data_IF_180925352399
#
_entry.id   IF_180925352399
#
_cell.length_a   1.000
_cell.length_b   1.000
_cell.length_c   1.000
_cell.angle_alpha   90.00
_cell.angle_beta   90.00
_cell.angle_gamma   90.00
#
_symmetry.space_group_name_H-M   'P 1'
#
loop_
_entity.id
_entity.type
_entity.pdbx_description
1 polymer ?
#
# COMPACT_ATOMS: atom_id res chain seq x y z
N UNK A 1 -24.35 34.84 9.69
CA UNK A 1 -25.76 35.95 9.61
C UNK A 1 -24.79 37.35 9.83
N UNK A 2 -23.59 37.66 10.07
CA UNK A 2 -22.65 39.01 11.06
C UNK A 2 -22.59 39.91 9.00
N UNK A 3 -22.13 40.98 10.01
CA UNK A 3 -22.08 42.36 9.04
C UNK A 3 -20.92 41.55 8.16
N UNK A 4 -19.84 41.07 8.61
CA UNK A 4 -18.61 40.65 8.47
C UNK A 4 -18.70 40.14 6.67
N UNK A 5 -20.10 38.79 7.40
CA UNK A 5 -20.43 37.89 6.03
C UNK A 5 -21.07 38.21 5.29
N UNK A 6 -21.36 39.67 5.44
CA UNK A 6 -22.52 40.30 4.55
C UNK A 6 -21.52 41.08 3.76
N UNK A 7 -20.16 41.91 4.25
CA UNK A 7 -19.24 42.60 3.43
C UNK A 7 -18.62 41.77 2.24
N UNK A 8 -18.12 40.68 2.93
CA UNK A 8 -17.49 39.24 1.99
C UNK A 8 -18.38 39.71 0.82
N UNK A 9 -19.63 38.86 0.93
CA UNK A 9 -20.42 38.64 -0.10
C UNK A 9 -21.00 40.10 -0.97
N UNK A 10 -21.10 40.84 -0.05
CA UNK A 10 -21.10 42.31 -1.00
C UNK A 10 -19.67 43.01 -2.25
N UNK A 11 -18.53 42.28 -1.97
CA UNK A 11 -17.20 42.68 -2.32
C UNK A 11 -17.20 41.35 -3.43
N UNK A 12 -17.18 40.23 -3.03
CA UNK A 12 -17.49 38.85 -4.10
C UNK A 12 -18.60 39.44 -4.80
N UNK A 13 -19.58 39.74 -4.96
CA UNK A 13 -20.53 40.48 -6.10
C UNK A 13 -19.64 41.58 -6.85
N UNK A 14 -19.17 42.17 -6.71
CA UNK A 14 -19.05 43.52 -6.82
C UNK A 14 -17.65 43.54 -7.61
N UNK A 15 -16.56 42.23 -7.49
CA UNK A 15 -15.51 41.81 -7.95
C UNK A 15 -15.65 40.54 -9.07
N UNK A 16 -16.82 39.34 -8.81
CA UNK A 16 -17.17 38.69 -9.18
C UNK A 16 -16.48 37.66 -8.88
N UNK A 17 -15.70 37.15 -8.43
CA UNK A 17 -14.88 36.56 -7.45
C UNK A 17 -15.72 35.21 -6.49
N UNK A 18 -15.29 34.10 -6.27
CA UNK A 18 -16.24 33.41 -5.22
C UNK A 18 -15.39 33.96 -3.63
N UNK A 19 -15.97 33.81 -2.73
CA UNK A 19 -15.03 33.97 -1.41
C UNK A 19 -14.17 33.43 -1.27
N UNK A 20 -13.58 32.16 -1.81
CA UNK A 20 -12.11 31.84 -1.69
C UNK A 20 -11.38 32.96 -1.71
N UNK A 21 -11.25 33.22 -3.75
CA UNK A 21 -10.41 33.56 -4.34
C UNK A 21 -10.30 35.19 -3.88
N UNK A 22 -11.36 35.74 -3.15
CA UNK A 22 -11.34 37.32 -2.35
C UNK A 22 -10.25 36.75 -1.25
N UNK A 23 -10.73 36.51 -0.43
CA UNK A 23 -9.87 35.97 0.77
C UNK A 23 -8.65 35.60 0.54
N UNK A 24 -8.21 34.86 -0.58
CA UNK A 24 -6.86 34.46 -0.93
C UNK A 24 -5.98 35.85 -1.59
N UNK A 25 -6.76 36.65 -2.25
CA UNK A 25 -5.99 37.65 -2.82
C UNK A 25 -5.67 38.78 -2.20
N UNK A 26 -6.96 38.86 -0.72
CA UNK A 26 -6.80 39.71 0.44
C UNK A 26 -5.85 39.47 1.36
N UNK A 27 -5.74 38.16 1.13
CA UNK A 27 -3.97 37.89 2.58
C UNK A 27 -4.86 37.25 3.64
N UNK A 28 -6.52 36.82 3.89
CA UNK A 28 -6.19 36.29 4.84
C UNK A 28 -6.62 34.91 5.06
N UNK A 29 -6.62 33.88 3.51
CA UNK A 29 -6.39 32.67 3.51
C UNK A 29 -4.61 32.78 2.63
N UNK A 30 -4.10 32.19 3.24
CA UNK A 30 -2.78 31.88 2.65
C UNK A 30 -2.19 31.38 1.00
N UNK A 31 -3.12 30.34 0.95
CA UNK A 31 -2.79 29.78 -0.31
C UNK A 31 -4.36 28.51 -0.40
N UNK A 32 -3.99 28.89 -2.06
CA UNK A 32 -5.67 27.60 -2.06
C UNK A 32 -5.55 25.69 -1.61
N UNK A 33 -3.84 25.39 -1.64
CA UNK A 33 -3.99 24.73 -0.87
C UNK A 33 -4.49 25.17 0.83
N UNK A 34 -4.21 25.65 1.13
CA UNK A 34 -4.64 25.97 2.45
C UNK A 34 -6.21 25.97 3.17
N UNK A 35 -6.75 26.52 1.79
CA UNK A 35 -7.95 26.49 2.11
C UNK A 35 -9.06 25.34 1.87
N UNK A 36 -8.24 24.58 1.00
CA UNK A 36 -8.31 23.19 0.35
C UNK A 36 -8.83 21.97 1.52
N UNK A 37 -7.43 22.19 2.22
CA UNK A 37 -6.92 21.81 3.84
C UNK A 37 -8.04 21.88 5.13
N UNK A 38 -8.46 22.95 5.01
CA UNK A 38 -9.04 23.31 6.43
C UNK A 38 -10.15 22.83 5.74
N UNK A 39 -10.78 22.83 4.41
CA UNK A 39 -12.35 22.60 4.43
C UNK A 39 -12.40 21.03 4.87
N UNK A 40 -11.36 20.49 4.37
CA UNK A 40 -11.65 18.95 4.33
C UNK A 40 -11.10 18.76 5.97
N UNK A 41 -9.94 19.26 6.40
CA UNK A 41 -9.75 19.16 8.19
C UNK A 41 -11.48 19.61 8.62
N UNK A 42 -12.12 20.38 8.44
CA UNK A 42 -13.30 20.76 9.37
C UNK A 42 -14.26 20.44 8.91
N UNK A 43 -14.82 19.46 7.60
CA UNK A 43 -15.16 18.69 7.28
C UNK A 43 -15.35 16.79 7.92
N UNK A 44 -14.00 16.26 8.09
CA UNK A 44 -13.66 14.80 8.42
C UNK A 44 -12.79 14.96 9.79
N UNK A 45 -11.83 15.86 9.84
CA UNK A 45 -11.02 16.06 11.21
C UNK A 45 -11.84 17.20 12.08
N UNK A 46 -13.21 17.57 12.64
CA UNK A 46 -12.98 18.63 13.36
C UNK A 46 -12.65 18.63 14.61
N UNK A 47 -12.19 18.19 15.38
CA UNK A 47 -10.55 18.07 16.32
C UNK A 47 -9.86 18.24 16.00
N UNK A 48 -9.31 18.57 14.90
CA UNK A 48 -7.81 18.24 14.07
C UNK A 48 -7.78 16.77 13.89
N UNK A 49 -6.57 16.56 12.52
CA UNK A 49 -5.81 15.78 12.22
C UNK A 49 -4.98 15.23 12.97
N UNK A 50 -4.04 15.74 13.98
CA UNK A 50 -2.62 15.48 14.55
C UNK A 50 -3.34 14.34 15.84
N UNK A 51 -2.83 13.45 15.68
CA UNK A 51 -2.78 12.26 16.52
C UNK A 51 -2.81 12.89 18.04
N UNK A 52 -3.36 12.39 19.23
CA UNK A 52 -3.08 12.77 20.85
C UNK A 52 -1.53 11.68 21.34
N UNK A 53 -1.03 12.65 21.60
CA UNK A 53 0.87 12.95 21.97
C UNK A 53 0.82 11.89 23.07
N UNK A 54 -0.47 12.19 24.20
CA UNK A 54 -0.28 10.69 25.02
C UNK A 54 -0.61 9.06 24.77
N UNK A 55 -1.19 8.57 24.07
CA UNK A 55 -1.45 7.67 23.16
C UNK A 55 -0.25 7.03 22.63
N UNK A 56 0.42 6.28 23.32
CA UNK A 56 1.55 5.34 22.66
C UNK A 56 1.82 4.71 22.71
N UNK A 57 2.52 3.88 22.37
CA UNK A 57 2.92 1.98 22.37
C UNK A 57 3.48 1.98 23.95
N UNK A 58 3.00 0.93 24.49
CA UNK A 58 3.72 0.40 25.79
C UNK A 58 4.77 -0.22 25.62
N UNK A 59 6.33 0.21 25.82
CA UNK A 59 7.01 -0.01 25.27
C UNK A 59 7.90 -0.90 25.62
N UNK A 60 7.31 -1.83 27.19
CA UNK A 60 7.45 -3.01 27.97
C UNK A 60 6.86 -3.91 27.04
N UNK A 61 5.39 -3.75 26.53
CA UNK A 61 4.98 -4.98 25.87
C UNK A 61 5.20 -5.23 24.27
N UNK A 62 5.81 -3.53 23.84
CA UNK A 62 6.62 -4.23 22.74
C UNK A 62 7.65 -5.00 22.90
N UNK A 63 8.97 -4.65 23.70
CA UNK A 63 10.18 -5.22 23.97
C UNK A 63 9.53 -7.04 23.96
N UNK A 64 8.57 -7.14 25.01
CA UNK A 64 8.53 -8.30 25.06
C UNK A 64 7.53 -9.23 23.93
N UNK A 65 6.51 -8.16 23.37
CA UNK A 65 6.72 -9.10 21.69
C UNK A 65 7.74 -9.21 20.65
N UNK A 66 8.07 -8.42 20.90
CA UNK A 66 9.57 -8.97 19.58
C UNK A 66 10.56 -9.64 20.41
N UNK A 67 10.62 -9.97 21.77
CA UNK A 67 11.76 -10.71 22.20
C UNK A 67 11.62 -12.26 22.12
N UNK A 68 10.08 -12.52 21.91
CA UNK A 68 10.16 -14.10 22.04
C UNK A 68 9.34 -14.57 20.28
N UNK A 69 10.10 -13.90 19.16
CA UNK A 69 9.94 -13.78 18.06
C UNK A 69 11.04 -14.51 17.13
N UNK A 70 11.38 -15.48 16.70
CA UNK A 70 12.36 -15.93 16.06
C UNK A 70 12.91 -15.03 15.20
N UNK A 71 14.20 -15.08 14.81
CA UNK A 71 14.71 -14.09 13.24
C UNK A 71 14.45 -15.08 11.74
N UNK A 72 13.99 -14.51 11.15
CA UNK A 72 14.09 -15.22 9.94
C UNK A 72 15.57 -14.81 9.31
N UNK A 73 15.41 -16.50 8.75
CA UNK A 73 16.82 -16.57 7.87
C UNK A 73 16.50 -16.70 6.31
N UNK A 74 16.21 -14.78 6.41
CA UNK A 74 16.11 -14.47 4.74
C UNK A 74 16.90 -13.28 5.03
N UNK A 75 17.03 -12.95 3.56
CA UNK A 75 17.28 -11.47 3.14
C UNK A 75 15.88 -10.68 2.22
N UNK A 76 15.27 -9.99 3.46
CA UNK A 76 14.26 -8.86 2.79
C UNK A 76 14.17 -7.61 1.85
N UNK A 77 13.52 -7.42 0.98
CA UNK A 77 13.46 -5.92 0.79
C UNK A 77 12.12 -5.87 -0.01
N UNK A 78 11.60 -4.03 0.61
CA UNK A 78 10.38 -3.51 -0.36
C UNK A 78 10.69 -3.12 -1.19
N UNK A 79 9.52 -2.56 -2.37
CA UNK A 79 9.79 -1.78 -3.21
C UNK A 79 8.51 -0.92 -3.06
N UNK A 80 8.55 0.42 -3.06
CA UNK A 80 7.80 1.20 -2.96
C UNK A 80 7.96 2.94 -3.66
N UNK A 81 7.02 2.95 -3.59
CA UNK A 81 7.22 4.87 -3.74
C UNK A 81 8.25 5.20 -3.35
N UNK A 82 8.88 6.65 -3.54
CA UNK A 82 9.77 7.61 -3.36
C UNK A 82 9.40 8.03 -1.83
N UNK A 83 7.87 8.48 -1.71
CA UNK A 83 7.27 8.84 -0.70
C UNK A 83 6.80 8.54 0.32
N UNK A 84 6.71 7.05 0.32
CA UNK A 84 6.42 6.06 1.49
C UNK A 84 7.37 5.85 2.17
N UNK A 85 6.62 6.48 3.59
CA UNK A 85 7.50 6.00 5.01
C UNK A 85 6.64 5.43 6.19
N UNK A 86 6.13 4.66 5.68
CA UNK A 86 5.17 3.66 6.33
C UNK A 86 4.91 2.12 5.02
N UNK A 87 6.19 1.47 5.35
CA UNK A 87 6.33 0.19 4.83
C UNK A 87 5.89 -1.07 5.08
N UNK A 88 4.63 -1.21 4.48
CA UNK A 88 3.57 -2.33 5.11
C UNK A 88 4.46 -3.68 4.63
N UNK A 89 4.95 -3.66 2.97
CA UNK A 89 5.04 -5.07 2.97
C UNK A 89 6.43 -5.16 2.60
N UNK A 90 7.44 -6.65 2.40
CA UNK A 90 8.38 -7.03 1.72
C UNK A 90 8.58 -8.67 1.34
N UNK A 91 9.67 -8.89 0.39
CA UNK A 91 9.63 -9.62 -0.50
C UNK A 91 11.32 -10.60 0.00
N UNK A 92 11.12 -11.81 0.01
CA UNK A 92 12.19 -12.61 0.01
C UNK A 92 12.29 -13.60 -0.29
N UNK A 93 13.36 -13.99 -1.35
CA UNK A 93 13.69 -15.41 -2.26
C UNK A 93 14.79 -16.16 -1.63
N UNK A 94 14.49 -17.00 -1.55
CA UNK A 94 15.52 -18.54 -0.74
C UNK A 94 15.62 -19.52 -1.82
N UNK A 95 16.47 -19.87 -1.90
CA UNK A 95 16.75 -21.49 -2.72
C UNK A 95 16.71 -22.34 -1.96
N UNK A 96 15.88 -23.36 -2.09
CA UNK A 96 15.74 -24.60 -1.65
C UNK A 96 16.72 -25.64 -2.19
N UNK A 97 17.10 -27.20 -1.31
CA UNK A 97 18.36 -27.47 -1.80
C UNK A 97 17.90 -28.40 -2.59
N UNK A 98 16.38 -28.88 -2.62
CA UNK A 98 16.01 -29.99 -3.44
C UNK A 98 15.50 -29.50 -5.40
N UNK A 99 16.16 -27.97 -5.50
CA UNK A 99 15.97 -27.09 -6.37
C UNK A 99 14.57 -26.23 -5.99
N UNK A 100 14.24 -24.91 -6.85
CA UNK A 100 13.54 -24.23 -6.98
C UNK A 100 13.74 -23.27 -5.83
N UNK A 101 12.89 -22.17 -5.21
CA UNK A 101 12.39 -21.00 -4.60
C UNK A 101 11.41 -20.90 -3.31
N UNK A 102 12.33 -20.67 -1.88
CA UNK A 102 11.05 -20.30 -1.25
C UNK A 102 10.62 -18.89 -0.93
N UNK A 103 9.54 -18.70 -1.46
CA UNK A 103 9.10 -16.84 -1.53
C UNK A 103 8.29 -16.26 -0.14
N UNK A 104 8.89 -15.28 0.56
CA UNK A 104 8.82 -14.90 1.49
C UNK A 104 7.64 -13.30 1.37
N UNK A 105 6.71 -13.42 1.67
CA UNK A 105 5.79 -11.82 1.82
C UNK A 105 5.43 -11.93 3.10
N UNK A 106 6.07 -10.82 3.55
CA UNK A 106 6.45 -9.78 4.94
C UNK A 106 5.58 -9.03 5.30
N UNK A 107 4.82 -8.60 6.19
CA UNK A 107 3.42 -7.95 6.26
C UNK A 107 3.62 -7.71 7.45
N UNK A 108 3.98 -6.24 7.86
CA UNK A 108 4.02 -5.07 9.16
C UNK A 108 3.08 -5.63 9.98
N UNK A 109 3.55 -5.72 11.18
CA UNK A 109 2.37 -6.61 11.88
C UNK A 109 2.73 -5.45 13.60
N UNK A 110 1.39 -4.47 13.45
CA UNK A 110 1.36 -3.75 14.53
C UNK A 110 0.08 -4.40 15.78
N UNK A 111 -0.32 -5.39 14.90
CA UNK A 111 -1.61 -6.54 15.94
C UNK A 111 -0.72 -7.07 16.35
N UNK A 112 0.30 -7.42 16.90
CA UNK A 112 1.28 -8.01 18.19
C UNK A 112 1.41 -7.18 19.20
N UNK A 113 1.33 -5.85 19.13
CA UNK A 113 1.07 -5.23 20.69
C UNK A 113 -0.04 -4.20 20.45
N UNK A 114 -0.99 -3.75 19.75
CA UNK A 114 -2.17 -3.38 19.34
C UNK A 114 -3.20 -4.75 19.99
N UNK A 115 -3.95 -4.09 21.31
CA UNK A 115 -4.93 -5.32 21.40
C UNK A 115 -6.50 -4.83 20.94
N UNK A 116 -7.57 -5.67 20.98
CA UNK A 116 -8.45 -4.73 21.36
C UNK A 116 -9.10 -4.40 22.10
N UNK A 117 -9.93 -2.98 22.12
CA UNK A 117 -10.28 -2.27 23.05
C UNK A 117 -9.41 -1.19 23.73
N UNK A 118 -7.68 -1.17 23.51
CA UNK A 118 -6.90 -0.68 23.64
C UNK A 118 -6.98 0.45 23.24
N UNK A 119 -6.17 1.66 23.74
CA UNK A 119 -6.39 3.18 23.38
C UNK A 119 -5.75 3.45 21.59
N UNK A 120 -4.46 3.00 20.82
CA UNK A 120 -4.40 2.74 19.61
C UNK A 120 -5.12 1.81 18.65
N UNK A 121 -6.21 0.83 19.62
CA UNK A 121 -7.17 0.51 18.79
C UNK A 121 -8.23 1.02 18.44
N UNK A 122 -8.71 1.82 19.69
CA UNK A 122 -9.47 2.79 19.07
C UNK A 122 -9.08 3.98 18.33
N UNK A 123 -7.92 4.24 18.18
CA UNK A 123 -7.67 5.23 17.14
C UNK A 123 -7.88 4.62 15.73
N UNK A 124 -7.01 3.44 15.92
CA UNK A 124 -6.73 2.88 14.28
C UNK A 124 -8.51 2.90 14.03
N UNK A 125 -9.34 1.90 14.36
CA UNK A 125 -10.69 2.13 14.29
C UNK A 125 -11.68 2.88 14.27
N UNK A 126 -11.09 4.37 14.81
CA UNK A 126 -11.44 5.57 14.31
C UNK A 126 -11.50 6.15 13.03
N UNK A 127 -10.09 6.30 12.90
CA UNK A 127 -9.39 6.61 11.58
C UNK A 127 -9.76 5.93 10.15
N UNK A 128 -9.67 4.61 10.37
CA UNK A 128 -9.65 3.89 9.09
C UNK A 128 -9.16 3.48 8.82
N UNK A 129 -8.04 4.84 8.17
CA UNK A 129 -7.23 4.19 7.03
C UNK A 129 -6.31 5.04 6.83
N UNK A 130 -4.99 5.22 6.98
CA UNK A 130 -4.39 6.64 6.26
C UNK A 130 -4.48 7.06 4.83
N UNK A 131 -4.63 8.57 5.25
CA UNK A 131 -5.62 9.64 4.22
C UNK A 131 -4.46 9.86 3.18
N UNK A 132 -4.38 9.62 2.39
CA UNK A 132 -3.59 10.55 1.61
C UNK A 132 -3.91 11.21 0.47
N UNK A 133 -2.82 12.06 0.15
CA UNK A 133 -3.52 13.51 -0.63
C UNK A 133 -2.36 14.29 -1.65
N UNK A 134 -1.96 14.96 -2.15
CA UNK A 134 -0.98 15.38 -2.55
C UNK A 134 0.08 16.20 -1.85
N UNK A 135 1.22 15.64 -1.94
CA UNK A 135 2.31 15.98 -1.28
C UNK A 135 2.08 15.77 0.83
N UNK A 136 1.44 15.55 1.01
CA UNK A 136 1.07 14.92 2.20
C UNK A 136 -0.09 14.09 2.68
N UNK A 137 -0.17 13.37 4.22
CA UNK A 137 -1.28 12.33 4.71
C UNK A 137 -1.40 12.81 6.02
N UNK A 138 -2.54 11.41 6.21
CA UNK A 138 -3.07 11.95 7.63
C UNK A 138 -2.86 10.27 8.54
N UNK A 139 -2.02 9.82 8.57
CA UNK A 139 -1.54 8.73 8.83
C UNK A 139 -2.63 7.79 9.82
N UNK A 140 -3.17 6.85 9.45
CA UNK A 140 -3.88 5.93 10.47
C UNK A 140 -3.36 5.52 12.06
N UNK A 141 -2.21 5.46 12.60
CA UNK A 141 -1.25 5.54 13.59
C UNK A 141 -0.51 6.27 13.66
N UNK A 142 -0.08 6.79 14.84
CA UNK A 142 0.80 7.62 15.27
C UNK A 142 2.42 7.10 14.33
N UNK A 143 3.06 8.34 14.45
CA UNK A 143 4.27 8.23 14.11
C UNK A 143 5.36 6.99 14.81
N UNK A 144 5.11 7.37 15.96
CA UNK A 144 5.77 6.29 17.11
C UNK A 144 5.49 4.97 16.95
N UNK A 145 4.51 4.86 16.22
CA UNK A 145 4.11 2.91 15.98
C UNK A 145 4.56 3.30 14.95
N UNK A 146 4.05 3.92 13.83
CA UNK A 146 5.04 3.34 12.68
C UNK A 146 6.35 3.07 12.76
N UNK A 147 7.42 4.10 13.11
CA UNK A 147 8.67 3.92 13.44
C UNK A 147 8.72 2.37 13.79
N UNK A 148 7.89 1.72 14.99
CA UNK A 148 8.46 0.63 15.05
C UNK A 148 8.04 -1.17 14.16
N UNK A 149 7.03 -0.19 13.55
CA UNK A 149 6.53 -1.45 12.49
C UNK A 149 6.60 -1.65 10.84
N UNK A 150 7.15 -0.44 10.27
CA UNK A 150 7.58 0.15 8.95
C UNK A 150 8.68 -0.72 8.97
N UNK A 151 8.67 -1.78 8.25
CA UNK A 151 9.44 -2.46 6.94
C UNK A 151 10.72 -1.76 6.85
N UNK A 152 11.42 -0.88 7.18
CA UNK A 152 12.55 0.00 7.00
C UNK A 152 13.76 -0.70 7.04
N UNK A 153 14.77 -0.28 6.02
CA UNK A 153 16.20 -1.22 6.04
C UNK A 153 16.74 -1.05 7.39
N UNK A 154 18.29 -2.00 7.64
CA UNK A 154 18.87 -1.37 8.52
C UNK A 154 18.76 -2.84 9.71
N UNK A 155 17.27 -3.18 9.97
CA UNK A 155 17.46 -3.92 11.19
C UNK A 155 16.26 -4.72 10.62
N UNK A 156 16.22 -5.96 11.76
CA UNK A 156 15.11 -6.78 11.54
C UNK A 156 14.15 -6.36 12.28
N UNK A 157 12.73 -6.12 10.94
CA UNK A 157 11.40 -5.63 11.59
C UNK A 157 10.23 -6.66 12.08
N UNK A 158 9.52 -6.52 13.26
CA UNK A 158 8.22 -7.48 13.24
C UNK A 158 7.02 -7.89 11.92
N UNK A 159 7.30 -8.97 11.53
CA UNK A 159 6.10 -9.15 10.63
C UNK A 159 5.65 -10.24 10.85
N UNK A 160 4.20 -10.42 10.03
CA UNK A 160 3.16 -11.78 10.05
C UNK A 160 3.87 -12.24 8.32
N UNK A 161 4.85 -13.19 7.99
CA UNK A 161 5.19 -13.46 7.49
C UNK A 161 4.28 -14.55 6.81
N UNK A 162 3.94 -14.69 4.96
CA UNK A 162 3.52 -15.98 4.83
C UNK A 162 4.57 -16.64 3.51
N UNK A 163 5.20 -17.61 3.44
CA UNK A 163 5.95 -18.42 2.76
C UNK A 163 5.69 -19.04 2.12
N UNK A 164 5.64 -19.13 0.50
CA UNK A 164 5.62 -20.84 -0.63
C UNK A 164 6.56 -21.05 -1.12
N UNK A 165 6.62 -22.16 -1.52
CA UNK A 165 7.62 -23.08 -2.69
C UNK A 165 7.18 -22.55 -3.71
N UNK A 166 8.31 -22.22 -5.03
CA UNK A 166 8.16 -22.46 -5.98
C UNK A 166 8.83 -23.27 -6.77
N UNK A 167 8.92 -24.00 -8.00
CA UNK A 167 9.34 -24.37 -8.72
C UNK A 167 10.43 -23.81 -9.59
N UNK A 168 11.36 -24.26 -10.12
CA UNK A 168 12.44 -23.62 -11.23
C UNK A 168 12.03 -23.11 -12.13
N UNK A 169 10.67 -22.75 -12.35
CA UNK A 169 9.88 -22.46 -13.28
C UNK A 169 8.92 -21.46 -13.51
N UNK A 170 8.83 -21.46 -12.14
CA UNK A 170 7.94 -20.73 -10.38
C UNK A 170 6.56 -20.77 -10.58
N UNK A 171 6.38 -22.33 -10.71
CA UNK A 171 4.66 -22.59 -10.61
C UNK A 171 4.89 -22.96 -8.97
N UNK A 172 3.46 -22.52 -8.18
CA UNK A 172 3.69 -22.54 -6.88
C UNK A 172 3.15 -24.16 -6.03
N UNK A 173 3.89 -24.62 -5.47
CA UNK A 173 3.39 -25.23 -4.60
C UNK A 173 2.39 -24.96 -3.27
N UNK A 174 1.08 -25.03 -3.55
CA UNK A 174 0.17 -24.18 -2.63
C UNK A 174 0.22 -25.44 -1.27
N UNK A 175 0.56 -26.52 -1.34
CA UNK A 175 0.49 -27.42 -0.35
C UNK A 175 1.76 -26.66 0.83
N UNK A 176 3.14 -26.35 0.16
CA UNK A 176 3.69 -25.44 0.94
C UNK A 176 3.33 -24.62 1.98
N UNK A 177 2.67 -24.17 1.63
CA UNK A 177 2.00 -22.47 2.59
C UNK A 177 2.70 -22.92 3.62
N UNK A 178 3.28 -21.89 4.64
CA UNK A 178 3.22 -21.14 6.11
C UNK A 178 3.28 -20.18 6.10
N UNK A 179 2.97 -19.77 7.64
CA UNK A 179 3.00 -18.69 8.13
C UNK A 179 3.53 -18.28 9.64
N UNK A 180 3.97 -17.54 9.72
CA UNK A 180 5.14 -17.31 10.78
C UNK A 180 4.92 -15.71 11.46
N UNK A 181 5.15 -15.53 12.26
CA UNK A 181 5.18 -14.30 13.02
C UNK A 181 6.87 -14.30 13.62
N UNK A 182 7.27 -13.34 13.53
CA UNK A 182 9.14 -13.38 13.41
C UNK A 182 9.61 -12.05 12.98
N UNK A 183 11.01 -11.94 13.25
CA UNK A 183 11.45 -10.72 13.14
C UNK A 183 12.35 -10.75 11.67
N UNK A 184 12.28 -9.72 10.57
CA UNK A 184 12.60 -9.85 9.13
C UNK A 184 13.64 -9.38 8.89
N UNK A 185 14.68 -9.80 8.71
CA UNK A 185 16.14 -8.86 8.63
C UNK A 185 15.57 -8.23 7.15
N UNK A 186 15.85 -6.38 7.15
CA UNK A 186 15.67 -5.92 5.95
C UNK A 186 16.74 -5.51 5.89
N UNK A 187 17.13 -5.77 4.06
CA UNK A 187 18.41 -5.94 3.19
C UNK A 187 17.89 -4.58 2.21
N UNK A 188 16.76 -4.22 1.99
CA UNK A 188 16.93 -2.68 1.09
C UNK A 188 15.69 -2.19 1.10
N UNK A 189 15.12 -1.07 1.23
CA UNK A 189 14.06 -0.54 0.43
C UNK A 189 14.11 0.19 -0.79
N UNK A 190 13.81 -0.74 -2.23
CA UNK A 190 13.80 -0.52 -3.42
C UNK A 190 12.71 0.49 -3.53
N UNK A 191 13.25 2.07 -4.17
CA UNK A 191 12.50 2.98 -4.60
C UNK A 191 12.16 2.99 -6.17
N UNK A 192 10.65 2.86 -6.53
CA UNK A 192 10.38 2.39 -7.60
C UNK A 192 10.79 3.54 -8.50
N UNK A 193 11.05 5.44 -8.31
CA UNK A 193 11.34 6.29 -9.45
C UNK A 193 13.15 6.19 -9.34
N UNK A 194 13.61 5.62 -9.03
CA UNK A 194 15.04 5.04 -8.93
C UNK A 194 15.13 3.70 -10.05
N UNK A 195 14.21 2.57 -9.71
CA UNK A 195 14.31 1.65 -10.68
C UNK A 195 13.89 1.26 -11.48
N UNK A 196 12.26 1.17 -11.53
CA UNK A 196 11.33 0.83 -12.59
C UNK A 196 11.75 1.18 -13.99
N UNK A 197 12.53 2.37 -14.46
CA UNK A 197 13.01 2.36 -15.85
C UNK A 197 13.92 1.56 -15.93
N UNK A 198 14.92 1.27 -15.26
CA UNK A 198 15.96 -0.24 -15.07
C UNK A 198 15.82 -1.68 -15.08
N UNK A 199 14.51 -1.81 -14.86
CA UNK A 199 14.16 -3.27 -14.65
C UNK A 199 13.05 -3.90 -15.92
N UNK A 200 14.27 -4.40 -16.58
CA UNK A 200 13.47 -4.53 -18.06
C UNK A 200 13.71 -6.49 -17.97
N UNK A 201 12.78 -6.91 -18.81
CA UNK A 201 12.83 -8.61 -18.88
C UNK A 201 14.33 -8.96 -19.27
N UNK A 202 15.06 -7.85 -20.41
CA UNK A 202 16.67 -7.84 -20.73
C UNK A 202 17.15 -7.93 -19.18
N UNK A 203 16.74 -6.85 -18.34
CA UNK A 203 17.94 -6.85 -17.63
C UNK A 203 18.13 -7.77 -16.38
N UNK A 204 16.52 -8.57 -16.39
CA UNK A 204 16.64 -9.56 -15.20
C UNK A 204 17.43 -10.58 -15.44
N UNK A 205 17.38 -11.05 -16.94
CA UNK A 205 18.59 -11.88 -17.72
C UNK A 205 19.37 -11.26 -17.40
N UNK A 206 20.38 -10.25 -18.01
CA UNK A 206 21.40 -10.24 -18.14
C UNK A 206 22.14 -10.55 -16.54
N UNK A 207 22.93 -10.98 -16.18
CA UNK A 207 24.05 -11.31 -15.15
C UNK A 207 25.02 -10.12 -14.74
N UNK A 208 25.16 -9.68 -15.30
CA UNK A 208 26.22 -8.29 -15.42
C UNK A 208 25.04 -6.98 -15.10
N UNK A 209 23.99 -7.14 -15.15
CA UNK A 209 23.38 -5.43 -14.83
C UNK A 209 23.19 -5.61 -13.09
N UNK A 210 23.63 -3.92 -13.22
CA UNK A 210 23.72 -3.57 -11.77
C UNK A 210 22.64 -3.54 -11.31
N UNK A 211 21.51 -4.15 -10.93
CA UNK A 211 20.62 -3.90 -10.38
C UNK A 211 20.52 -5.06 -8.89
N UNK A 212 19.96 -4.21 -7.89
CA UNK A 212 20.02 -4.38 -6.64
C UNK A 212 19.01 -5.72 -6.62
N UNK A 213 19.27 -6.71 -5.95
CA UNK A 213 18.30 -7.72 -5.62
C UNK A 213 18.10 -8.33 -6.79
N UNK A 214 18.41 -8.12 -8.31
CA UNK A 214 18.20 -9.07 -9.59
C UNK A 214 17.89 -10.15 -9.94
N UNK A 215 18.37 -11.27 -9.31
CA UNK A 215 18.38 -12.59 -9.03
C UNK A 215 17.00 -13.07 -8.70
N UNK A 216 16.62 -12.12 -7.29
CA UNK A 216 15.38 -12.20 -6.74
C UNK A 216 14.31 -12.02 -7.03
N UNK A 217 14.28 -10.84 -7.85
CA UNK A 217 13.68 -9.87 -8.87
C UNK A 217 13.05 -11.02 -10.09
N UNK A 218 14.27 -11.57 -10.87
CA UNK A 218 13.88 -12.52 -11.78
C UNK A 218 12.85 -13.84 -11.32
N UNK A 219 13.45 -14.22 -10.33
CA UNK A 219 12.47 -15.32 -9.91
C UNK A 219 11.07 -14.89 -9.20
N UNK A 220 10.74 -13.70 -8.48
CA UNK A 220 9.55 -13.32 -8.15
C UNK A 220 9.19 -12.78 -10.03
N UNK A 221 9.22 -12.59 -10.48
CA UNK A 221 9.03 -11.90 -11.55
C UNK A 221 8.31 -13.17 -12.63
N UNK A 222 8.99 -14.19 -12.60
CA UNK A 222 8.86 -14.99 -13.27
C UNK A 222 7.19 -15.85 -12.71
N UNK A 223 7.04 -16.17 -11.24
CA UNK A 223 6.12 -16.86 -10.09
C UNK A 223 5.03 -15.53 -10.69
N UNK A 224 5.28 -14.45 -10.91
CA UNK A 224 3.84 -13.04 -10.74
C UNK A 224 4.18 -13.33 -12.07
N UNK A 225 4.12 -13.48 -13.05
CA UNK A 225 3.69 -13.91 -14.30
C UNK A 225 2.35 -14.82 -14.76
N UNK A 226 3.08 -16.24 -13.63
CA UNK A 226 2.07 -17.26 -14.39
C UNK A 226 1.32 -17.45 -13.33
N UNK A 227 0.89 -16.32 -11.59
CA UNK A 227 0.16 -15.87 -10.90
C UNK A 227 -1.09 -14.88 -11.53
N UNK A 228 -0.24 -14.27 -12.43
CA UNK A 228 -1.38 -13.11 -13.54
C UNK A 228 -1.95 -13.96 -14.22
N UNK A 229 -1.19 -14.82 -15.01
CA UNK A 229 -1.98 -15.97 -16.01
C UNK A 229 -3.61 -16.48 -15.67
N UNK A 230 -3.14 -17.44 -13.90
CA UNK A 230 -4.38 -17.70 -13.24
C UNK A 230 -5.16 -16.88 -13.04
N UNK A 231 -5.03 -16.29 -12.83
CA UNK A 231 -5.98 -14.92 -12.41
C UNK A 231 -6.54 -14.79 -13.53
N UNK A 232 -5.84 -14.75 -15.04
CA UNK A 232 -6.85 -13.63 -16.12
C UNK A 232 -7.64 -14.81 -16.62
N UNK A 233 -7.16 -16.33 -16.17
CA UNK A 233 -8.20 -17.51 -17.37
C UNK A 233 -9.39 -17.46 -16.36
N UNK A 234 -9.36 -17.83 -14.88
CA UNK A 234 -10.60 -16.90 -13.78
C UNK A 234 -11.20 -15.85 -14.28
N UNK A 235 -10.81 -14.62 -14.30
CA UNK A 235 -11.31 -13.76 -15.35
C UNK A 235 -12.43 -13.80 -16.25
N UNK A 236 -11.79 -14.63 -17.20
CA UNK A 236 -12.48 -14.98 -18.33
C UNK A 236 -13.59 -15.85 -18.37
N UNK A 237 -13.21 -16.97 -17.66
CA UNK A 237 -14.78 -17.42 -16.78
C UNK A 237 -15.77 -17.01 -16.78
N UNK A 238 -15.32 -15.89 -15.30
CA UNK A 238 -16.13 -15.16 -15.13
C UNK A 238 -16.81 -13.99 -15.75
N UNK A 239 -16.64 -14.29 -17.39
CA UNK A 239 -17.22 -12.99 -18.74
C UNK A 239 -16.35 -11.83 -18.40
N UNK A 240 -14.93 -11.69 -18.25
CA UNK A 240 -14.61 -10.33 -17.65
C UNK A 240 -13.01 -10.56 -19.16
N UNK A 241 -12.91 -9.33 -19.09
CA UNK A 241 -11.59 -9.45 -20.21
C UNK A 241 -10.58 -9.59 -19.46
N UNK A 242 -9.68 -10.19 -20.43
CA UNK A 242 -8.25 -10.75 -19.51
C UNK A 242 -7.69 -9.25 -19.68
N UNK A 243 -6.63 -9.09 -18.66
CA UNK A 243 -5.89 -7.56 -18.69
C UNK A 243 -4.86 -8.14 -19.47
N UNK A 244 -3.45 -7.47 -19.84
CA UNK A 244 -2.09 -7.59 -20.48
C UNK A 244 -1.13 -6.91 -19.83
N UNK A 245 -0.06 -8.16 -19.36
CA UNK A 245 0.97 -7.37 -18.54
C UNK A 245 1.69 -6.40 -19.41
N UNK A 246 2.24 -5.48 -18.82
CA UNK A 246 2.68 -4.03 -19.42
C UNK A 246 1.64 -3.34 -20.95
N UNK A 247 0.71 -3.20 -20.76
CA UNK A 247 -0.52 -2.88 -21.57
C UNK A 247 -1.29 -1.91 -20.71
N UNK A 248 -1.56 -0.73 -20.88
CA UNK A 248 -2.39 -0.09 -20.01
C UNK A 248 -3.78 -0.14 -20.59
N UNK A 249 -4.67 -0.60 -19.69
CA UNK A 249 -6.07 -0.64 -20.24
C UNK A 249 -6.79 0.44 -20.43
N UNK A 250 -6.79 0.61 -22.08
CA UNK A 250 -7.53 1.61 -22.39
C UNK A 250 -8.67 2.47 -22.12
N UNK A 251 -9.74 1.61 -21.40
CA UNK A 251 -10.84 1.66 -20.31
C UNK A 251 -10.48 1.98 -18.63
N UNK A 252 -9.63 1.76 -18.39
CA UNK A 252 -8.89 2.08 -17.25
C UNK A 252 -9.14 3.55 -17.11
N UNK A 253 -9.47 3.93 -16.02
CA UNK A 253 -9.47 5.57 -15.85
C UNK A 253 -8.10 6.36 -16.76
N UNK A 254 -8.14 7.23 -17.47
CA UNK A 254 -6.76 6.98 -18.40
C UNK A 254 -5.92 8.14 -17.19
N UNK A 255 -5.91 8.10 -16.04
CA UNK A 255 -5.62 9.66 -15.00
C UNK A 255 -5.47 8.86 -13.80
N UNK A 256 -4.63 7.54 -13.65
CA UNK A 256 -3.78 8.04 -12.11
C UNK A 256 -2.92 8.52 -12.46
N UNK A 257 -2.51 9.85 -12.04
CA UNK A 257 -1.48 10.79 -11.68
C UNK A 257 -1.00 10.56 -10.62
N UNK A 258 0.59 10.88 -10.68
CA UNK A 258 1.44 11.64 -9.54
C UNK A 258 1.05 13.20 -9.63
N UNK A 259 0.82 13.18 -8.20
CA UNK A 259 0.83 14.44 -7.95
C UNK A 259 1.68 14.79 -7.10
N UNK A 260 2.75 15.86 -7.63
CA UNK A 260 4.27 16.59 -6.84
C UNK A 260 3.80 17.61 -6.53
N UNK A 261 3.78 18.35 -5.81
CA UNK A 261 4.18 19.94 -5.13
C UNK A 261 5.56 20.25 -5.92
N UNK A 262 5.61 21.50 -6.30
CA UNK A 262 7.02 21.72 -6.88
C UNK A 262 6.80 23.13 -6.24
N UNK A 263 7.96 23.73 -5.92
CA UNK A 263 8.32 25.56 -5.54
C UNK A 263 8.29 25.67 -7.02
N UNK A 264 7.94 26.61 -7.10
CA UNK A 264 8.19 27.65 -8.80
C UNK A 264 7.88 29.02 -7.96
N UNK A 265 9.19 29.63 -8.26
CA UNK A 265 9.24 31.36 -8.14
C UNK A 265 8.89 31.70 -6.56
N UNK A 266 8.91 30.49 -5.92
CA UNK A 266 8.43 30.90 -4.49
C UNK A 266 7.17 30.62 -4.36
N UNK A 267 6.25 29.48 -5.40
CA UNK A 267 5.03 29.27 -4.96
C UNK A 267 4.94 28.20 -4.90
N UNK A 268 3.97 27.18 -4.61
CA UNK A 268 4.14 25.93 -4.78
C UNK A 268 2.69 25.40 -5.60
N UNK A 269 3.00 24.69 -6.51
CA UNK A 269 2.42 23.92 -7.46
C UNK A 269 2.31 22.78 -7.86
N UNK A 270 1.00 22.25 -8.30
CA UNK A 270 0.92 21.08 -8.15
C UNK A 270 1.60 20.53 -9.42
N UNK A 271 2.59 19.55 -9.77
CA UNK A 271 2.87 18.89 -10.93
C UNK A 271 1.84 17.49 -11.25
N UNK A 272 1.16 17.47 -12.05
CA UNK A 272 0.32 16.10 -12.33
C UNK A 272 1.16 15.56 -13.51
N UNK A 273 1.82 13.93 -13.55
CA UNK A 273 1.84 13.47 -14.42
C UNK A 273 1.22 12.23 -14.55
N UNK A 274 1.11 11.70 -15.65
CA UNK A 274 0.56 9.97 -16.05
C UNK A 274 1.42 8.89 -15.13
N UNK A 275 0.64 8.37 -14.26
CA UNK A 275 1.29 7.18 -13.79
C UNK A 275 1.95 5.75 -14.77
N UNK A 276 2.55 5.78 -15.27
CA UNK A 276 2.09 4.54 -16.26
C UNK A 276 2.05 3.19 -15.13
N UNK A 277 1.48 1.99 -15.20
CA UNK A 277 1.18 1.28 -14.52
C UNK A 277 1.59 0.05 -15.17
N UNK A 278 1.40 -1.20 -14.85
CA UNK A 278 2.73 -2.43 -15.08
C UNK A 278 4.01 -2.52 -15.45
N UNK A 279 4.80 -1.59 -14.97
CA UNK A 279 5.43 -2.33 -15.06
C UNK A 279 5.95 -3.29 -14.57
N UNK A 280 7.30 -4.52 -14.26
CA UNK A 280 7.59 -5.56 -14.03
C UNK A 280 7.83 -5.39 -12.45
N UNK A 281 8.17 -4.69 -11.73
CA UNK A 281 8.04 -4.35 -10.29
C UNK A 281 6.64 -3.92 -9.70
N UNK A 282 5.87 -2.87 -10.20
CA UNK A 282 4.50 -2.72 -9.93
C UNK A 282 3.81 -4.33 -9.69
N UNK A 283 4.34 -4.54 -11.08
CA UNK A 283 3.28 -6.37 -10.87
C UNK A 283 3.94 -7.41 -10.29
N UNK A 284 5.18 -7.41 -10.25
CA UNK A 284 5.96 -8.16 -8.98
C UNK A 284 4.80 -7.73 -8.08
N UNK A 285 5.20 -6.84 -7.00
CA UNK A 285 4.08 -6.60 -5.82
C UNK A 285 2.73 -6.54 -5.80
N UNK A 286 2.17 -6.56 -6.62
CA UNK A 286 0.51 -6.72 -7.16
C UNK A 286 0.27 -7.94 -7.24
N UNK A 287 1.09 -9.13 -7.92
CA UNK A 287 0.65 -10.61 -7.87
C UNK A 287 0.83 -11.00 -6.66
N UNK A 288 2.40 -10.61 -6.16
CA UNK A 288 2.17 -11.41 -4.52
C UNK A 288 1.50 -11.16 -3.67
N UNK A 289 0.93 -9.87 -3.43
CA UNK A 289 0.18 -9.19 -2.52
C UNK A 289 -1.41 -9.72 -2.61
N UNK A 290 -1.79 -10.06 -4.13
CA UNK A 290 -2.90 -10.59 -4.49
C UNK A 290 -2.50 -12.14 -3.82
N UNK A 291 -1.82 -12.56 -4.04
CA UNK A 291 -1.68 -14.12 -3.97
C UNK A 291 -1.62 -13.97 -2.09
N UNK A 292 -0.76 -13.37 -1.42
CA UNK A 292 -0.82 -13.07 0.34
C UNK A 292 -2.13 -12.68 1.04
N UNK A 293 -3.11 -12.01 -0.11
CA UNK A 293 -4.54 -11.63 0.21
C UNK A 293 -5.81 -12.24 0.37
N UNK A 294 -5.43 -13.60 -1.32
CA UNK A 294 -5.93 -14.19 -1.26
C UNK A 294 -5.96 -16.10 -0.32
N UNK A 295 -4.13 -15.87 -0.01
CA UNK A 295 -4.17 -16.88 0.77
C UNK A 295 -4.79 -17.18 2.25
N UNK A 296 -4.42 -16.07 2.69
CA UNK A 296 -4.72 -15.53 4.31
C UNK A 296 -6.56 -15.85 4.14
N UNK A 297 -6.81 -15.43 3.22
CA UNK A 297 -8.67 -15.25 2.81
C UNK A 297 -8.72 -16.48 3.28
N UNK A 298 -8.45 -17.85 2.52
CA UNK A 298 -8.59 -19.15 2.33
C UNK A 298 -8.06 -20.00 3.81
N UNK A 299 -7.40 -19.05 3.67
CA UNK A 299 -6.50 -19.82 5.38
C UNK A 299 -7.69 -19.58 6.29
N UNK A 300 -8.40 -18.36 6.84
CA UNK A 300 -8.97 -17.98 7.87
C UNK A 300 -10.64 -18.51 7.18
N UNK A 301 -11.04 -18.55 6.15
CA UNK A 301 -12.24 -19.55 5.51
C UNK A 301 -11.69 -21.41 6.09
N UNK A 302 -11.08 -21.55 5.83
CA UNK A 302 -10.54 -22.96 5.87
C UNK A 302 -10.51 -23.51 7.51
N UNK A 303 -10.21 -22.59 8.25
CA UNK A 303 -10.17 -22.63 9.77
C UNK A 303 -11.66 -22.08 10.43
N UNK A 304 -12.82 -21.91 9.45
CA UNK A 304 -13.84 -21.49 10.10
C UNK A 304 -13.45 -20.04 10.93
N UNK A 305 -12.14 -18.83 10.63
CA UNK A 305 -12.50 -18.02 11.57
C UNK A 305 -13.01 -16.47 11.13
N UNK A 306 -13.75 -16.03 11.69
CA UNK A 306 -14.25 -14.86 11.10
C UNK A 306 -13.03 -13.49 10.61
N UNK A 307 -13.45 -13.15 9.73
CA UNK A 307 -12.21 -12.00 9.09
C UNK A 307 -13.00 -11.12 7.91
N UNK A 308 -12.69 -10.44 7.64
CA UNK A 308 -13.36 -9.19 6.72
C UNK A 308 -12.55 -9.39 5.61
N UNK A 309 -13.16 -10.15 4.87
CA UNK A 309 -13.24 -10.54 3.05
C UNK A 309 -13.80 -9.05 2.48
N UNK A 310 -12.70 -9.03 1.54
CA UNK A 310 -13.19 -7.80 0.64
C UNK A 310 -13.56 -9.36 -0.53
N UNK A 311 -14.48 -8.83 -0.77
CA UNK A 311 -15.25 -9.66 -2.12
C UNK A 311 -15.95 -8.33 -2.97
N UNK A 312 -16.27 -9.40 -4.24
CA UNK A 312 -16.92 -8.50 -5.75
C UNK A 312 -17.20 -9.76 -6.21
N UNK A 313 -18.95 -9.57 -6.41
CA UNK A 313 -19.31 -10.75 -7.25
C UNK A 313 -20.58 -9.92 -8.10
N UNK A 314 -20.62 -10.23 -9.26
CA UNK A 314 -21.55 -10.02 -10.56
C UNK A 314 -22.93 -10.14 -9.88
N UNK A 315 -23.49 -8.62 -9.88
CA UNK A 315 -24.78 -8.29 -10.29
C UNK A 315 -24.80 -6.97 -9.78
N UNK A 316 -24.91 -5.53 -10.80
CA UNK A 316 -24.91 -4.10 -10.87
C UNK A 316 -23.63 -3.62 -11.24
N UNK A 317 -23.21 -2.28 -11.17
CA UNK A 317 -22.27 -1.83 -10.83
C UNK A 317 -21.13 -2.34 -10.06
N UNK A 318 -19.71 -3.10 -10.81
CA UNK A 318 -18.85 -4.29 -10.04
C UNK A 318 -18.15 -3.55 -9.09
N UNK A 319 -18.91 -3.57 -7.66
CA UNK A 319 -18.68 -2.77 -6.61
C UNK A 319 -18.03 -4.05 -5.33
N UNK A 320 -16.55 -3.49 -5.05
CA UNK A 320 -16.25 -4.26 -4.34
C UNK A 320 -16.77 -3.95 -2.65
N UNK A 321 -17.36 -4.96 -1.78
CA UNK A 321 -17.63 -5.18 -0.85
C UNK A 321 -16.88 -5.54 0.56
N UNK A 322 -16.62 -5.58 2.01
CA UNK A 322 -16.20 -6.35 3.12
C UNK A 322 -17.14 -6.74 3.44
N UNK A 323 -17.18 -8.21 3.70
CA UNK A 323 -18.17 -8.62 4.62
C UNK A 323 -17.16 -9.81 5.50
N UNK A 324 -18.17 -10.57 6.30
CA UNK A 324 -17.57 -11.23 7.50
C UNK A 324 -17.90 -13.22 6.90
N UNK A 325 -17.87 -13.11 5.97
CA UNK A 325 -18.29 -14.41 5.03
C UNK A 325 -17.22 -14.86 3.73
N UNK A 326 -16.49 -15.69 3.31
CA UNK A 326 -15.44 -15.49 1.77
C UNK A 326 -16.47 -15.97 1.18
N UNK A 327 -15.84 -14.86 0.11
CA UNK A 327 -16.90 -14.70 -1.38
C UNK A 327 -15.94 -14.70 -2.24
N UNK A 328 -16.57 -14.87 -3.56
CA UNK A 328 -15.30 -14.40 -5.05
C UNK A 328 -14.69 -12.85 -4.85
N UNK A 329 -13.90 -12.30 -5.34
CA UNK A 329 -13.43 -11.20 -6.33
C UNK A 329 -13.29 -11.42 -7.41
N UNK A 330 -14.39 -11.38 -8.52
CA UNK A 330 -14.79 -11.78 -9.97
C UNK A 330 -13.56 -11.07 -10.34
N UNK A 331 -13.86 -9.61 -10.74
CA UNK A 331 -13.12 -8.38 -11.05
C UNK A 331 -11.38 -8.40 -10.73
N UNK A 332 -10.39 -9.53 -9.87
CA UNK A 332 -9.07 -10.02 -9.36
C UNK A 332 -9.26 -11.49 -10.11
N UNK A 333 -10.38 -12.15 -10.44
CA UNK A 333 -10.28 -14.02 -10.67
C UNK A 333 -9.75 -14.62 -9.91
N UNK A 334 -10.21 -13.74 -8.61
CA UNK A 334 -10.27 -15.12 -7.49
C UNK A 334 -11.44 -15.63 -6.70
#
# INVERSE_FOLDING_TARGET
>A
NTIAYKALLAACTESGESPAQLMIRCGAIDSPLQYHQGMFLKNHFPGGSKHDESIKIDQTSLEAAMADLPLAQVTAFSIDDSGTTEIDDALSVTALEDGGYRIGIHIAAPGLVIAKDDALDKVARTRMSTVYFPGDKITMLPDSVIEQFSLDEGAPRPALSIYVDIDSEGALDKESLQLRAEMVPMGANLRLENLEHKVTEDSLLDENADLPFRHELSVLWAAARLLHAGRQEQRVSNGLRAEILGMVDPNALARDFHFQIQEHDGEERVEISPRQRGSILDTIVAEWMIYCNSASGKLLADHGLPGLFRTQKGWGPLRTRMQTTPGPHEGLGL
#
